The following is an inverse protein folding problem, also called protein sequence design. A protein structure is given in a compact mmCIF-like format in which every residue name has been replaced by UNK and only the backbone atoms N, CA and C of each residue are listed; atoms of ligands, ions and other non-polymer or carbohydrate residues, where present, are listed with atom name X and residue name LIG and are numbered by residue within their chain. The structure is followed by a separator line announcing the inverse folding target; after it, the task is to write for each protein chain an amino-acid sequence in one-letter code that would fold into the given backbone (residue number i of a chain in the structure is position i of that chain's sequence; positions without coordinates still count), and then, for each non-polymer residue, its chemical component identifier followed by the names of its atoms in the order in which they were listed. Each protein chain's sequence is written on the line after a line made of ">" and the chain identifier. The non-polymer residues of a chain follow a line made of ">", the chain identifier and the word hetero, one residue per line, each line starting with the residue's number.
data_IF_256216403042
#
_entry.id   IF_256216403042
#
_cell.length_a   1.000
_cell.length_b   1.000
_cell.length_c   1.000
_cell.angle_alpha   90.00
_cell.angle_beta   90.00
_cell.angle_gamma   90.00
#
_symmetry.space_group_name_H-M   'P 1'
#
loop_
_entity.id
_entity.type
_entity.pdbx_description
1 polymer ?
#
# COMPACT_ATOMS: atom_id res chain seq x y z
N UNK A 1 -18.00 -5.72 -17.15
CA UNK A 1 -17.07 -4.66 -17.11
C UNK A 1 -15.78 -5.47 -17.12
N UNK A 2 -14.47 -5.29 -18.19
CA UNK A 2 -13.66 -5.85 -18.03
C UNK A 2 -12.44 -4.98 -17.23
N UNK A 3 -11.88 -5.65 -16.82
CA UNK A 3 -10.59 -5.95 -15.99
C UNK A 3 -9.93 -4.53 -15.65
N UNK A 4 -9.13 -4.22 -16.89
CA UNK A 4 -8.24 -3.54 -17.25
C UNK A 4 -9.16 -2.28 -17.06
N UNK A 5 -10.26 -1.97 -17.20
CA UNK A 5 -10.96 -0.38 -16.98
C UNK A 5 -10.85 -0.02 -15.30
N UNK A 6 -11.43 -1.20 -14.50
CA UNK A 6 -11.33 -0.66 -12.86
C UNK A 6 -9.94 -0.55 -12.67
N UNK A 7 -8.97 -1.50 -12.92
CA UNK A 7 -7.56 -1.06 -12.74
C UNK A 7 -7.03 0.33 -13.32
N UNK A 8 -7.54 0.66 -14.16
CA UNK A 8 -6.67 2.37 -14.49
C UNK A 8 -7.32 3.67 -13.67
N UNK A 9 -8.50 3.45 -13.25
CA UNK A 9 -9.40 4.22 -12.56
C UNK A 9 -8.96 3.79 -11.18
N UNK A 10 -9.10 2.79 -10.42
CA UNK A 10 -8.89 2.20 -9.26
C UNK A 10 -6.90 3.35 -8.78
N UNK A 11 -6.37 2.83 -9.54
CA UNK A 11 -4.69 3.55 -9.76
C UNK A 11 -4.45 4.90 -9.39
N UNK A 12 -5.31 5.32 -10.10
CA UNK A 12 -5.45 7.13 -10.24
C UNK A 12 -5.78 7.61 -8.61
N UNK A 13 -7.08 6.91 -8.53
CA UNK A 13 -7.70 7.28 -6.70
C UNK A 13 -6.55 7.06 -5.98
N UNK A 14 -5.93 5.79 -6.05
CA UNK A 14 -5.00 5.43 -4.54
C UNK A 14 -3.82 6.31 -4.82
N UNK A 15 -3.54 7.09 -6.29
CA UNK A 15 -2.48 7.78 -6.39
C UNK A 15 -2.74 9.32 -5.19
N UNK A 16 -4.02 9.56 -5.45
CA UNK A 16 -4.62 11.10 -5.10
C UNK A 16 -4.27 10.47 -3.68
N UNK A 17 -4.98 9.50 -3.15
CA UNK A 17 -5.08 9.04 -1.92
C UNK A 17 -3.73 9.27 -1.25
N UNK A 18 -2.58 8.80 -1.86
CA UNK A 18 -0.96 8.95 -1.27
C UNK A 18 -1.20 10.56 -1.32
N UNK A 19 -1.46 11.38 -2.11
CA UNK A 19 -0.35 12.47 -2.52
C UNK A 19 -1.29 13.58 -1.12
N UNK A 20 -2.69 13.20 -1.18
CA UNK A 20 -3.39 13.93 0.14
C UNK A 20 -3.15 13.45 1.90
N UNK A 21 -2.73 11.86 1.85
CA UNK A 21 -2.03 12.07 3.12
C UNK A 21 -0.54 12.19 2.94
N UNK A 22 0.58 12.22 2.11
CA UNK A 22 1.53 13.40 2.66
C UNK A 22 1.09 15.04 2.92
N UNK A 23 0.56 15.55 2.06
CA UNK A 23 -0.16 16.73 1.67
C UNK A 23 -0.29 17.26 3.37
N UNK A 24 -1.16 16.25 4.26
CA UNK A 24 -1.82 16.07 5.56
C UNK A 24 -0.86 15.79 6.33
N UNK A 25 0.59 16.11 6.27
CA UNK A 25 1.65 15.37 6.76
C UNK A 25 1.91 14.23 7.31
N UNK A 26 0.83 13.55 7.10
CA UNK A 26 1.31 11.90 7.22
C UNK A 26 3.01 11.45 6.63
N UNK A 27 3.21 10.58 7.25
CA UNK A 27 4.62 9.95 7.31
C UNK A 27 4.95 8.52 7.66
N UNK A 28 3.76 7.75 7.99
CA UNK A 28 3.94 6.33 8.27
C UNK A 28 3.21 5.80 7.44
N UNK A 29 3.18 5.79 6.61
CA UNK A 29 2.47 4.90 5.07
C UNK A 29 3.08 4.52 4.26
N UNK A 30 3.00 2.77 3.54
CA UNK A 30 3.75 2.40 2.77
C UNK A 30 2.55 2.35 1.62
N UNK A 31 3.38 3.14 0.39
CA UNK A 31 2.56 2.57 -1.03
C UNK A 31 3.14 2.52 -2.13
N UNK A 32 2.94 1.22 -2.48
CA UNK A 32 3.01 0.34 -3.34
C UNK A 32 2.32 0.10 -4.76
N UNK A 33 2.85 1.03 -6.09
CA UNK A 33 2.58 1.22 -6.99
C UNK A 33 3.05 0.55 -8.64
N UNK A 34 3.71 -0.32 -8.45
CA UNK A 34 4.11 -1.24 -9.38
C UNK A 34 3.77 -1.06 -10.87
N UNK A 35 4.24 -0.98 -11.54
CA UNK A 35 4.16 -0.64 -12.97
C UNK A 35 3.33 -1.89 -13.18
N UNK A 36 3.48 -3.19 -13.12
CA UNK A 36 2.83 -4.08 -13.66
C UNK A 36 2.19 -5.03 -12.36
N UNK A 37 0.75 -4.79 -12.24
CA UNK A 37 -0.29 -5.56 -11.12
C UNK A 37 -1.60 -5.40 -12.02
N UNK A 38 -1.94 -7.08 -12.02
CA UNK A 38 -3.83 -7.18 -12.00
C UNK A 38 -4.41 -6.96 -10.92
N UNK A 39 -5.41 -6.82 -11.26
CA UNK A 39 -6.49 -7.50 -9.57
C UNK A 39 -6.93 -8.52 -9.63
N UNK A 40 -5.78 -9.41 -9.00
CA UNK A 40 -6.03 -10.45 -8.89
C UNK A 40 -5.63 -11.17 -7.69
N UNK A 41 -5.61 -12.50 -7.24
CA UNK A 41 -5.93 -13.12 -5.93
C UNK A 41 -3.85 -13.26 -5.83
N UNK A 42 -3.34 -13.65 -6.85
CA UNK A 42 -1.87 -13.51 -6.90
C UNK A 42 -0.48 -11.98 -6.71
N UNK A 43 -1.27 -11.35 -7.11
CA UNK A 43 -0.86 -9.91 -6.88
C UNK A 43 -1.29 -9.97 -5.37
N UNK A 44 -2.45 -10.31 -4.37
CA UNK A 44 -2.29 -9.77 -3.33
C UNK A 44 -1.91 -10.67 -2.30
N UNK A 45 -1.75 -11.48 -2.85
CA UNK A 45 -0.76 -12.54 -1.84
C UNK A 45 1.04 -12.16 -2.31
N UNK A 46 1.47 -11.74 -3.13
CA UNK A 46 2.62 -11.15 -3.13
C UNK A 46 2.62 -10.07 -1.99
N UNK A 47 1.41 -9.53 -1.87
CA UNK A 47 1.72 -8.23 -0.98
C UNK A 47 1.48 -8.28 0.27
N UNK A 48 0.91 -9.30 0.56
CA UNK A 48 0.94 -10.02 1.85
C UNK A 48 1.71 -10.48 2.29
N UNK A 49 2.64 -11.29 1.39
CA UNK A 49 4.11 -11.81 1.94
C UNK A 49 5.08 -10.70 2.10
N UNK A 50 4.85 -9.83 1.24
CA UNK A 50 6.11 -8.80 1.16
C UNK A 50 5.93 -7.70 2.72
N UNK A 51 4.68 -7.79 3.13
CA UNK A 51 4.07 -6.92 4.59
C UNK A 51 4.42 -7.57 5.72
N UNK A 52 4.71 -8.92 5.59
CA UNK A 52 4.75 -9.69 6.79
C UNK A 52 5.78 -9.25 7.95
N UNK A 53 7.22 -8.82 7.23
CA UNK A 53 8.19 -8.35 8.22
C UNK A 53 7.87 -7.09 8.74
N UNK A 54 6.93 -6.12 8.23
CA UNK A 54 7.00 -5.02 8.28
C UNK A 54 5.47 -5.18 9.15
N UNK A 55 4.60 -6.13 9.25
CA UNK A 55 3.26 -6.16 10.27
C UNK A 55 3.90 -6.28 11.62
N UNK A 56 5.18 -7.51 11.54
CA UNK A 56 5.85 -7.72 12.97
C UNK A 56 6.04 -7.06 13.82
N UNK A 57 7.05 -6.01 12.73
CA UNK A 57 8.08 -5.33 13.28
C UNK A 57 6.81 -4.23 14.25
N UNK A 58 6.10 -3.75 13.22
CA UNK A 58 5.22 -2.22 13.84
C UNK A 58 4.31 -3.25 15.32
N UNK A 59 3.66 -4.38 15.19
CA UNK A 59 3.20 -5.00 16.21
C UNK A 59 4.03 -5.69 17.35
N UNK A 60 4.58 -6.34 16.96
CA UNK A 60 5.96 -7.06 18.30
C UNK A 60 7.31 -6.37 18.01
N UNK A 61 7.67 -5.13 17.56
CA UNK A 61 8.76 -4.16 17.67
C UNK A 61 8.85 -3.63 19.22
N UNK A 62 10.09 -3.48 19.43
CA UNK A 62 10.12 -2.84 20.75
C UNK A 62 9.42 -1.21 20.56
N UNK A 63 8.64 -0.85 21.47
CA UNK A 63 7.97 0.21 21.71
C UNK A 63 8.94 1.25 22.17
N UNK A 64 9.61 1.51 21.62
CA UNK A 64 10.73 2.86 21.67
C UNK A 64 9.77 3.88 21.88
N UNK A 65 9.31 5.08 22.76
CA UNK A 65 8.68 5.87 22.71
C UNK A 65 9.78 6.75 21.60
N UNK A 66 9.02 8.08 20.59
CA UNK A 66 9.54 8.37 20.11
C UNK A 66 10.05 9.68 20.78
N UNK A 67 11.37 9.80 21.26
CA UNK A 67 11.95 11.11 22.21
C UNK A 67 11.71 12.37 21.89
#
# INVERSE_FOLDING_TARGET
>A
MPAKFLEGLTLRTNQTFRDTYLASGGRNGVFNFPTNGTHSWPYWNQQLVAMKPDILQVLNGPTTPAA
#
